data_IF_913776485709
#
_entry.id   IF_913776485709
#
_cell.length_a   1.000
_cell.length_b   1.000
_cell.length_c   1.000
_cell.angle_alpha   90.00
_cell.angle_beta   90.00
_cell.angle_gamma   90.00
#
_symmetry.space_group_name_H-M   'P 1'
#
loop_
_entity.id
_entity.type
_entity.pdbx_description
1 polymer ?
#
# COMPACT_ATOMS: atom_id res chain seq x y z
N UNK A 1 56.37 18.11 -2.57
CA UNK A 1 55.21 17.77 -1.87
C UNK A 1 54.12 17.22 -2.82
N UNK A 2 54.34 16.15 -3.50
CA UNK A 2 53.43 16.18 -4.98
C UNK A 2 52.52 14.81 -5.36
N UNK A 3 51.87 14.25 -4.23
CA UNK A 3 51.63 13.00 -4.30
C UNK A 3 50.43 12.42 -3.08
N UNK A 4 49.33 13.80 -3.00
CA UNK A 4 48.53 13.99 -2.38
C UNK A 4 46.81 13.87 -2.74
N UNK A 5 47.13 14.23 -4.22
CA UNK A 5 45.98 14.97 -4.80
C UNK A 5 45.67 13.75 -5.55
N UNK A 6 46.01 12.43 -5.68
CA UNK A 6 45.28 11.21 -6.78
C UNK A 6 44.49 10.66 -6.07
N UNK A 7 44.40 10.39 -4.74
CA UNK A 7 43.50 9.46 -3.98
C UNK A 7 41.92 10.19 -3.31
N UNK A 8 41.93 11.28 -3.76
CA UNK A 8 40.82 11.79 -3.40
C UNK A 8 39.50 11.88 -4.50
N UNK A 9 40.09 11.82 -5.34
CA UNK A 9 38.84 11.63 -6.46
C UNK A 9 38.64 10.28 -6.92
N UNK A 10 39.09 9.61 -6.29
CA UNK A 10 38.89 8.03 -6.29
C UNK A 10 37.74 7.59 -5.24
N UNK A 11 37.65 8.15 -4.62
CA UNK A 11 36.75 7.66 -3.57
C UNK A 11 35.04 8.44 -4.03
N UNK A 12 35.33 9.71 -4.49
CA UNK A 12 34.29 10.75 -4.89
C UNK A 12 33.33 9.69 -5.80
N UNK A 13 33.83 8.65 -6.64
CA UNK A 13 33.36 7.99 -7.76
C UNK A 13 32.20 6.33 -7.14
N UNK A 14 32.72 6.55 -5.76
CA UNK A 14 32.14 5.05 -5.37
C UNK A 14 30.76 5.52 -4.64
N UNK A 15 30.56 7.08 -4.29
CA UNK A 15 29.28 7.31 -3.98
C UNK A 15 28.42 7.76 -5.00
N UNK A 16 28.55 7.65 -6.09
CA UNK A 16 27.86 8.25 -7.12
C UNK A 16 26.56 7.17 -7.93
N UNK A 17 26.74 5.61 -6.79
CA UNK A 17 26.29 4.64 -7.58
C UNK A 17 25.29 4.16 -6.53
N UNK A 18 24.99 5.22 -5.07
CA UNK A 18 23.59 4.71 -5.10
C UNK A 18 22.08 5.55 -5.37
N UNK A 19 21.44 4.29 -5.86
CA UNK A 19 20.28 4.92 -6.72
C UNK A 19 19.83 5.67 -8.00
N UNK A 20 20.39 4.80 -8.96
CA UNK A 20 20.11 4.35 -9.88
C UNK A 20 18.24 3.96 -10.14
N UNK A 21 17.42 5.28 -10.44
CA UNK A 21 16.38 4.95 -9.81
C UNK A 21 15.56 3.85 -10.96
N UNK A 22 15.51 3.01 -10.40
CA UNK A 22 14.72 1.63 -10.58
C UNK A 22 13.37 1.83 -10.19
N UNK A 23 12.58 2.83 -11.48
CA UNK A 23 11.17 2.84 -11.38
C UNK A 23 10.51 1.37 -10.87
N UNK A 24 9.28 1.14 -10.11
CA UNK A 24 9.22 0.61 -9.74
C UNK A 24 8.27 -0.45 -10.72
N UNK A 25 9.02 -2.12 -11.40
CA UNK A 25 8.32 -2.49 -12.28
C UNK A 25 6.99 -3.41 -11.94
N UNK A 26 6.98 -3.59 -10.59
CA UNK A 26 6.06 -4.47 -9.62
C UNK A 26 4.91 -3.43 -9.70
N UNK A 27 4.04 -3.61 -10.01
CA UNK A 27 2.61 -2.24 -9.36
C UNK A 27 1.81 -3.24 -8.32
N UNK A 28 2.35 -4.59 -8.46
CA UNK A 28 1.45 -5.32 -7.78
C UNK A 28 0.93 -5.10 -6.54
N UNK A 29 -0.24 -4.77 -5.57
CA UNK A 29 -0.27 -4.67 -4.20
C UNK A 29 -0.62 -6.29 -3.86
N UNK A 30 0.32 -6.94 -2.70
CA UNK A 30 0.17 -8.28 -2.12
C UNK A 30 -0.75 -8.42 -1.67
N UNK A 31 -1.73 -9.19 -1.08
CA UNK A 31 -2.47 -9.79 -0.40
C UNK A 31 -2.04 -9.86 1.31
N UNK A 32 -2.72 -9.01 1.88
CA UNK A 32 -2.58 -9.14 3.72
C UNK A 32 -2.18 -10.48 4.04
N UNK A 33 -1.90 -10.69 4.67
CA UNK A 33 -1.61 -11.99 6.04
C UNK A 33 -2.57 -12.91 6.45
N UNK A 34 -2.79 -14.01 6.58
CA UNK A 34 -4.04 -14.61 7.19
C UNK A 34 -5.47 -14.40 6.42
N UNK A 35 -5.30 -14.01 5.05
CA UNK A 35 -6.45 -13.25 4.57
C UNK A 35 -6.79 -14.39 3.63
N UNK A 36 -8.16 -13.78 3.01
CA UNK A 36 -8.78 -14.36 1.87
C UNK A 36 -9.37 -13.42 1.06
N UNK A 37 -9.38 -13.63 -0.34
CA UNK A 37 -9.77 -12.35 -1.12
C UNK A 37 -12.05 -12.54 -1.24
N UNK A 38 -12.14 -11.68 -0.74
CA UNK A 38 -13.97 -11.51 -0.24
C UNK A 38 -14.12 -11.45 -1.47
N UNK A 39 -15.27 -12.52 -1.82
CA UNK A 39 -15.74 -12.64 -3.50
C UNK A 39 -17.81 -12.07 -2.96
N UNK A 40 -17.91 -11.27 -4.34
CA UNK A 40 -19.33 -10.54 -3.58
C UNK A 40 -20.65 -12.02 -3.08
N UNK A 41 -21.87 -12.11 -2.75
CA UNK A 41 -22.33 -12.57 -2.21
C UNK A 41 -22.37 -13.93 -1.14
N UNK A 42 -20.50 -13.71 -0.61
CA UNK A 42 -20.64 -14.09 0.85
C UNK A 42 -21.20 -13.84 1.95
N UNK A 43 -21.18 -12.55 2.21
CA UNK A 43 -22.20 -12.32 3.29
C UNK A 43 -22.43 -10.56 2.89
N UNK A 44 -24.13 -10.74 3.47
CA UNK A 44 -24.64 -9.43 2.87
C UNK A 44 -24.29 -8.38 3.26
N UNK A 45 -23.66 -8.27 4.42
CA UNK A 45 -23.29 -7.10 5.32
C UNK A 45 -21.51 -6.46 5.01
N UNK A 46 -20.79 -6.96 4.04
CA UNK A 46 -20.15 -6.89 3.26
C UNK A 46 -20.15 -6.67 2.06
N UNK A 47 -21.19 -7.13 1.70
CA UNK A 47 -21.83 -6.51 0.09
C UNK A 47 -22.45 -5.23 0.27
N UNK A 48 -22.80 -4.63 0.98
CA UNK A 48 -23.02 -3.88 1.27
C UNK A 48 -22.00 -2.27 1.60
N UNK A 49 -21.13 -3.09 2.52
CA UNK A 49 -19.83 -2.28 2.60
C UNK A 49 -18.75 -2.30 1.46
N UNK A 50 -18.85 -2.69 0.71
CA UNK A 50 -18.13 -3.37 -0.99
C UNK A 50 -18.71 -2.68 -1.76
N UNK A 51 -20.01 -2.51 -2.09
CA UNK A 51 -20.93 -1.85 -3.07
C UNK A 51 -20.71 -0.44 -2.57
N UNK A 52 -21.13 0.28 -1.70
CA UNK A 52 -20.94 1.90 -0.49
C UNK A 52 -19.15 1.90 -1.05
N UNK A 53 -18.42 1.49 -0.75
CA UNK A 53 -16.92 1.94 -1.06
C UNK A 53 -16.77 1.84 -2.82
N UNK A 54 -17.30 0.83 -3.48
CA UNK A 54 -17.07 0.88 -4.70
C UNK A 54 -17.82 1.86 -5.08
N UNK A 55 -19.06 2.59 -5.26
CA UNK A 55 -19.82 3.27 -5.52
C UNK A 55 -19.30 4.73 -5.07
N UNK A 56 -18.37 4.92 -3.91
CA UNK A 56 -17.86 6.50 -3.29
C UNK A 56 -16.86 6.61 -4.42
N UNK A 57 -15.90 5.62 -4.81
CA UNK A 57 -15.08 5.62 -5.95
C UNK A 57 -15.00 5.88 -7.27
N UNK A 58 -16.41 5.26 -7.67
CA UNK A 58 -16.56 5.30 -8.84
C UNK A 58 -17.05 7.36 -9.01
N UNK A 59 -17.47 7.68 -7.91
CA UNK A 59 -17.92 8.95 -7.90
C UNK A 59 -16.62 9.96 -7.81
N UNK A 60 -15.68 9.74 -7.39
CA UNK A 60 -14.44 10.42 -7.69
C UNK A 60 -13.70 9.96 -8.94
N UNK A 61 -14.10 9.95 -10.25
CA UNK A 61 -13.93 9.72 -11.58
C UNK A 61 -12.14 9.30 -11.85
N UNK A 62 -11.96 8.29 -10.77
CA UNK A 62 -10.17 8.10 -10.62
C UNK A 62 -10.30 6.36 -11.39
N UNK A 63 -9.91 6.05 -12.31
CA UNK A 63 -9.65 4.71 -12.49
C UNK A 63 -8.58 3.68 -11.67
N UNK A 64 -9.60 3.74 -10.33
CA UNK A 64 -8.94 2.44 -9.38
C UNK A 64 -8.60 1.16 -9.56
N UNK A 65 -8.43 0.24 -9.22
CA UNK A 65 -8.11 -1.28 -9.04
C UNK A 65 -8.28 -1.16 -7.61
N UNK A 66 -9.45 -1.69 -6.60
CA UNK A 66 -9.77 -2.54 -5.60
C UNK A 66 -10.12 -3.63 -5.57
N UNK A 67 -9.10 -4.50 -4.47
CA UNK A 67 -9.55 -5.83 -3.57
C UNK A 67 -10.35 -5.55 -2.26
N UNK A 68 -10.48 -6.30 -2.02
CA UNK A 68 -11.09 -6.76 -0.91
C UNK A 68 -10.93 -8.52 -0.07
N UNK A 69 -10.68 -8.18 1.15
CA UNK A 69 -9.92 -9.08 1.69
C UNK A 69 -10.12 -9.55 3.34
N UNK A 70 -10.40 -10.48 3.38
CA UNK A 70 -10.98 -10.88 4.88
C UNK A 70 -9.97 -11.56 5.81
N UNK A 71 -9.05 -10.70 6.82
CA UNK A 71 -7.84 -11.21 7.52
C UNK A 71 -8.04 -11.04 8.79
N UNK A 72 -7.26 -12.22 9.36
CA UNK A 72 -7.46 -12.62 10.64
C UNK A 72 -6.52 -12.28 11.85
N UNK A 73 -5.60 -11.28 10.81
CA UNK A 73 -4.20 -10.81 11.18
C UNK A 73 -5.10 -9.21 11.86
N UNK A 74 -4.23 -8.41 12.87
CA UNK A 74 -4.22 -7.68 13.46
C UNK A 74 -4.24 -6.32 12.54
N UNK A 75 -4.19 -5.28 12.97
CA UNK A 75 -4.34 -4.13 11.90
C UNK A 75 -2.98 -3.62 11.73
N UNK A 76 -2.18 -3.99 12.79
CA UNK A 76 -0.66 -3.40 13.24
C UNK A 76 0.02 -4.29 12.79
N UNK A 77 -0.48 -5.92 12.11
CA UNK A 77 0.53 -6.77 11.89
C UNK A 77 0.69 -6.64 10.12
N UNK A 78 -0.88 -6.06 9.73
CA UNK A 78 -1.36 -5.95 8.56
C UNK A 78 -0.17 -4.41 7.72
N UNK A 79 -0.41 -3.89 8.49
CA UNK A 79 0.07 -2.53 8.31
C UNK A 79 1.51 -2.75 8.29
N UNK A 80 2.25 -3.51 9.10
CA UNK A 80 3.66 -3.87 9.48
C UNK A 80 3.52 -4.63 8.44
N UNK A 81 2.86 -5.43 7.74
CA UNK A 81 3.39 -6.45 6.18
C UNK A 81 3.55 -5.37 5.40
N UNK A 82 2.39 -4.46 4.82
CA UNK A 82 2.10 -3.89 3.62
C UNK A 82 3.31 -2.88 3.63
N UNK A 83 4.16 -2.36 5.38
CA UNK A 83 5.24 -1.17 4.92
C UNK A 83 6.25 -1.69 4.77
N UNK A 84 6.46 -3.19 5.42
CA UNK A 84 7.67 -4.44 4.80
C UNK A 84 7.76 -4.16 3.35
N UNK A 85 7.05 -5.24 3.00
CA UNK A 85 6.59 -5.69 1.50
C UNK A 85 6.24 -4.86 0.32
N UNK A 86 5.98 -3.45 0.47
CA UNK A 86 5.98 -2.63 -0.37
C UNK A 86 6.95 -1.45 -0.98
N UNK A 87 7.75 -1.62 0.67
CA UNK A 87 9.32 -0.66 0.92
C UNK A 87 10.49 -1.93 0.05
N UNK A 88 9.68 -2.95 0.66
CA UNK A 88 11.03 -3.95 -0.39
C UNK A 88 11.07 -3.70 -1.87
N UNK A 89 10.07 -3.27 -2.68
CA UNK A 89 9.16 -3.40 -4.05
C UNK A 89 9.62 -1.83 -4.36
N UNK A 90 10.20 -0.93 -3.32
CA UNK A 90 10.86 0.00 -4.43
C UNK A 90 9.41 1.42 -3.76
N UNK A 91 8.36 0.68 -3.48
CA UNK A 91 7.43 1.70 -2.68
C UNK A 91 7.89 3.00 -1.40
N UNK A 92 7.16 4.14 -1.77
CA UNK A 92 7.27 4.80 -0.90
C UNK A 92 6.32 5.10 0.19
N UNK A 93 6.31 5.37 1.85
CA UNK A 93 5.09 5.13 2.80
C UNK A 93 4.86 6.79 2.37
N UNK A 94 3.50 6.98 2.36
CA UNK A 94 3.16 8.50 2.12
C UNK A 94 1.70 8.65 3.48
N UNK A 95 2.19 9.86 3.30
CA UNK A 95 1.22 10.52 4.35
C UNK A 95 -0.36 10.25 3.62
N UNK A 96 -1.54 10.02 4.71
CA UNK A 96 -2.59 10.11 4.28
C UNK A 96 -3.33 11.08 5.53
N UNK A 97 -4.10 11.98 4.70
CA UNK A 97 -5.41 12.82 6.02
C UNK A 97 -6.03 10.93 6.34
N UNK A 98 -5.49 11.14 7.71
CA UNK A 98 -6.36 10.34 8.71
C UNK A 98 -7.81 10.51 8.88
N UNK A 99 -8.31 9.43 8.50
CA UNK A 99 -9.90 8.63 8.95
C UNK A 99 -10.73 8.56 9.99
N UNK A 100 -10.78 8.98 11.04
CA UNK A 100 -11.32 8.42 12.43
C UNK A 100 -12.07 7.09 12.08
N UNK A 101 -11.38 6.05 13.15
CA UNK A 101 -12.25 4.78 13.10
C UNK A 101 -11.68 3.77 11.64
N UNK A 102 -10.74 4.33 10.96
CA UNK A 102 -9.40 3.16 9.95
C UNK A 102 -8.51 3.25 10.68
N UNK A 103 -7.56 2.44 10.39
CA UNK A 103 -6.07 2.35 10.55
C UNK A 103 -5.86 2.48 8.65
N UNK A 104 -5.21 3.47 8.13
CA UNK A 104 -4.77 3.43 6.94
C UNK A 104 -3.00 3.35 6.54
N UNK A 105 -2.65 3.08 5.53
CA UNK A 105 -1.62 3.13 5.17
C UNK A 105 -1.04 3.49 3.69
N UNK A 106 -0.51 4.61 3.42
CA UNK A 106 -0.74 4.61 1.71
C UNK A 106 1.28 4.74 1.30
N UNK A 107 0.74 4.41 0.11
CA UNK A 107 2.19 4.23 -0.72
C UNK A 107 2.19 4.96 -2.11
N UNK A 108 3.54 5.48 -2.46
CA UNK A 108 3.73 6.10 -3.94
C UNK A 108 4.74 5.46 -4.44
N UNK A 109 4.97 5.03 -5.85
CA UNK A 109 5.99 4.49 -6.24
C UNK A 109 5.79 5.38 -7.85
N UNK A 110 6.68 6.12 -8.11
CA UNK A 110 6.62 7.12 -9.29
C UNK A 110 5.12 8.02 -9.69
N UNK A 111 4.22 7.17 -10.66
CA UNK A 111 3.26 7.82 -10.65
C UNK A 111 1.94 7.03 -10.29
N UNK A 112 1.82 6.02 -9.36
CA UNK A 112 1.23 5.28 -9.25
C UNK A 112 1.67 5.54 -7.54
N UNK A 113 -0.12 5.15 -7.11
CA UNK A 113 -0.74 5.31 -5.86
C UNK A 113 -1.17 3.94 -5.34
N UNK A 114 -0.90 3.49 -4.06
CA UNK A 114 -1.47 2.37 -3.11
C UNK A 114 -2.03 2.91 -1.81
N UNK A 115 -3.09 2.92 -1.54
CA UNK A 115 -4.19 3.00 -0.33
C UNK A 115 -4.75 1.89 0.15
N UNK A 116 -3.96 1.35 1.63
CA UNK A 116 -4.29 0.40 2.76
C UNK A 116 -5.22 0.60 3.35
N UNK A 117 -6.87 0.30 3.34
CA UNK A 117 -7.21 0.52 4.38
C UNK A 117 -8.31 -0.36 5.12
N UNK A 118 -8.06 -0.12 6.80
CA UNK A 118 -8.61 -1.74 7.20
C UNK A 118 -9.46 -1.33 7.88
N UNK A 119 -10.75 -2.05 8.14
CA UNK A 119 -11.61 -1.75 9.11
C UNK A 119 -12.37 -2.93 10.23
N UNK A 120 -12.44 -2.74 10.98
CA UNK A 120 -12.08 -3.72 12.44
C UNK A 120 -13.59 -4.04 12.46
N UNK A 121 -14.32 -5.47 11.62
CA UNK A 121 -15.38 -6.17 11.34
C UNK A 121 -15.91 -5.90 12.40
N UNK A 122 -15.44 -6.05 13.98
CA UNK A 122 -16.47 -6.16 15.32
C UNK A 122 -17.62 -4.57 15.39
N UNK A 123 -17.20 -3.88 14.38
CA UNK A 123 -17.96 -2.95 14.68
C UNK A 123 -19.59 -2.44 14.14
N UNK A 124 -19.49 -4.11 12.96
CA UNK A 124 -20.41 -4.76 12.02
C UNK A 124 -21.04 -5.69 12.79
N UNK A 125 -20.62 -6.50 14.09
CA UNK A 125 -21.01 -7.75 14.30
C UNK A 125 -20.38 -8.89 13.99
N UNK A 126 -19.34 -8.66 13.57
CA UNK A 126 -18.46 -9.24 12.68
C UNK A 126 -17.03 -9.71 13.39
N UNK A 127 -16.01 -10.96 12.64
CA UNK A 127 -15.08 -10.69 13.39
C UNK A 127 -13.79 -10.90 11.85
N UNK A 128 -12.45 -10.54 12.52
CA UNK A 128 -11.58 -9.94 11.74
C UNK A 128 -11.45 -8.51 11.03
N UNK A 129 -10.77 -8.49 10.05
CA UNK A 129 -10.36 -6.93 9.58
C UNK A 129 -10.91 -7.21 7.67
N UNK A 130 -11.87 -6.51 7.67
CA UNK A 130 -11.72 -5.92 6.16
C UNK A 130 -10.38 -5.19 5.22
N UNK A 131 -9.88 -5.60 4.93
CA UNK A 131 -8.87 -4.77 3.96
C UNK A 131 -9.10 -4.44 2.81
N UNK A 132 -8.78 -3.49 2.16
CA UNK A 132 -9.55 -2.45 1.15
C UNK A 132 -8.36 -2.24 0.28
N UNK A 133 -7.75 -2.89 -0.44
CA UNK A 133 -6.65 -2.47 -1.52
C UNK A 133 -7.23 -1.81 -2.39
N UNK A 134 -6.46 -0.63 -2.93
CA UNK A 134 -6.71 0.48 -4.01
C UNK A 134 -5.54 1.04 -4.19
N UNK A 135 -5.34 0.41 -5.96
CA UNK A 135 -4.52 1.11 -6.61
C UNK A 135 -4.93 1.84 -7.71
N UNK A 136 -4.14 3.37 -7.75
CA UNK A 136 -4.00 4.17 -8.90
C UNK A 136 -2.95 4.30 -9.91
N UNK A 137 -2.82 4.95 -10.79
CA UNK A 137 -2.02 5.62 -12.07
C UNK A 137 -2.53 6.94 -11.56
N UNK A 138 -2.14 8.37 -10.84
CA UNK A 138 -2.40 9.83 -11.31
C UNK A 138 -1.53 9.55 -12.77
N UNK A 139 -2.06 10.48 -13.49
CA UNK A 139 -1.95 11.38 -14.88
C UNK A 139 -1.23 12.62 -14.67
#
# INVERSE_FOLDING_TARGET
MQRFFGYVLLVVLMVGLVGCGGGVSDTTIPAPPSSSEYQKGQDPTLDIMVDSFSQSMASNGTSTTNKFYMSTASAEEIKNFYTTEMTKRGWKTIESPSIPDTTSVNFQADNNVAAINMIDMSMAGGTGILVITTGTTVK
#
